data_IF_186679463210
#
_entry.id   IF_186679463210
#
_cell.length_a   1.000
_cell.length_b   1.000
_cell.length_c   1.000
_cell.angle_alpha   90.00
_cell.angle_beta   90.00
_cell.angle_gamma   90.00
#
_symmetry.space_group_name_H-M   'P 1'
#
loop_
_entity.id
_entity.type
_entity.pdbx_description
1 polymer ?
#
# COMPACT_ATOMS: atom_id res chain seq x y z
N UNK A 1 3.34 -2.21 21.00
CA UNK A 1 3.72 -2.68 22.21
C UNK A 1 2.33 -1.61 22.60
N UNK A 2 1.52 -1.97 23.93
CA UNK A 2 0.61 -0.92 24.83
C UNK A 2 1.59 -1.06 26.48
N UNK A 3 1.61 0.43 26.69
CA UNK A 3 1.75 0.30 28.05
C UNK A 3 0.97 -0.18 29.13
N UNK A 4 1.18 -0.09 30.26
CA UNK A 4 0.62 -0.93 31.41
C UNK A 4 -0.33 0.59 31.65
N UNK A 5 -0.11 1.77 30.98
CA UNK A 5 -1.06 2.86 31.28
C UNK A 5 -2.05 3.31 29.94
N UNK A 6 -1.98 1.95 29.48
CA UNK A 6 -2.76 1.92 27.86
C UNK A 6 -2.43 2.67 26.51
N UNK A 7 -1.14 3.47 26.55
CA UNK A 7 -0.96 3.82 25.74
C UNK A 7 0.17 3.40 24.47
N UNK A 8 -0.32 3.12 23.36
CA UNK A 8 0.00 2.39 22.13
C UNK A 8 1.44 3.33 21.83
N UNK A 9 2.85 2.42 21.51
CA UNK A 9 3.58 3.18 21.19
C UNK A 9 4.63 2.27 20.10
N UNK A 10 5.68 2.65 19.45
CA UNK A 10 6.30 2.42 18.35
C UNK A 10 7.68 1.69 18.66
N UNK A 11 8.31 1.04 18.71
CA UNK A 11 9.66 1.13 18.75
C UNK A 11 10.39 1.01 17.56
N UNK A 12 11.44 2.24 17.05
CA UNK A 12 12.14 2.32 15.94
C UNK A 12 13.03 0.66 16.38
N UNK A 13 13.13 0.20 14.71
CA UNK A 13 14.02 -1.08 14.98
C UNK A 13 15.60 -0.58 14.50
N UNK A 14 15.90 0.34 14.12
CA UNK A 14 17.39 0.61 14.26
C UNK A 14 18.00 0.82 15.98
N UNK A 15 17.30 1.63 16.56
CA UNK A 15 17.56 1.55 17.90
C UNK A 15 17.68 0.61 18.53
N UNK A 16 17.77 -0.69 17.84
CA UNK A 16 18.33 -1.77 18.85
C UNK A 16 19.90 -2.09 18.57
N UNK A 17 20.64 -1.73 17.37
CA UNK A 17 21.34 -1.45 16.99
C UNK A 17 22.80 -0.37 16.58
N UNK A 18 21.50 0.78 16.61
CA UNK A 18 22.25 1.89 16.31
C UNK A 18 21.65 3.40 17.36
N UNK A 19 22.35 3.38 18.48
CA UNK A 19 21.75 4.12 19.85
C UNK A 19 21.48 6.03 19.32
N UNK A 20 21.74 6.43 17.91
CA UNK A 20 21.05 7.38 17.33
C UNK A 20 19.57 7.31 16.52
N UNK A 21 19.11 6.33 16.97
CA UNK A 21 17.40 6.57 16.52
C UNK A 21 16.93 6.44 17.84
N UNK A 22 16.06 7.08 18.21
CA UNK A 22 15.50 7.13 19.14
C UNK A 22 14.14 6.03 19.46
N UNK A 23 14.94 5.35 20.29
CA UNK A 23 13.77 4.00 20.61
C UNK A 23 12.41 4.30 20.46
N UNK A 24 11.99 5.13 20.96
CA UNK A 24 10.34 5.43 20.64
C UNK A 24 10.15 6.55 20.05
N UNK A 25 10.13 6.92 18.64
CA UNK A 25 9.60 7.49 18.21
C UNK A 25 8.23 8.45 18.13
N UNK A 26 7.86 9.72 18.53
CA UNK A 26 7.13 10.37 18.36
C UNK A 26 5.97 9.58 17.21
N UNK A 27 4.45 9.83 17.33
CA UNK A 27 3.84 9.33 15.81
C UNK A 27 2.79 10.27 15.96
N UNK A 28 2.72 10.92 14.37
CA UNK A 28 3.14 9.59 13.39
C UNK A 28 4.72 10.00 13.02
N UNK A 29 5.68 8.60 12.59
CA UNK A 29 7.19 9.13 12.81
C UNK A 29 7.38 10.22 11.30
N UNK A 30 7.37 11.19 11.60
CA UNK A 30 7.22 12.34 10.39
C UNK A 30 8.82 12.15 10.03
N UNK A 31 9.70 12.34 10.84
CA UNK A 31 11.12 12.10 10.58
C UNK A 31 11.82 10.86 11.05
N UNK A 32 12.41 10.02 10.16
CA UNK A 32 13.56 8.89 10.29
C UNK A 32 15.13 9.37 10.17
N UNK A 33 15.95 9.49 10.62
CA UNK A 33 17.35 9.45 10.20
C UNK A 33 17.68 8.21 9.49
N UNK A 34 17.12 7.26 9.35
CA UNK A 34 16.95 5.77 8.56
C UNK A 34 16.33 5.96 7.17
N UNK A 35 15.46 6.84 7.19
CA UNK A 35 14.87 7.07 5.56
C UNK A 35 15.76 7.46 5.12
N UNK A 36 16.11 6.69 4.08
CA UNK A 36 16.65 7.30 2.70
C UNK A 36 15.55 7.89 1.29
N UNK A 37 15.96 9.44 1.32
CA UNK A 37 14.75 10.16 1.24
C UNK A 37 15.16 9.86 -1.25
N UNK A 38 13.79 9.64 -1.19
CA UNK A 38 13.54 9.39 -2.77
C UNK A 38 14.51 10.57 -3.66
N UNK A 39 15.39 9.85 -4.79
CA UNK A 39 16.14 10.84 -5.84
C UNK A 39 14.96 10.84 -6.88
N UNK A 40 13.54 10.64 -6.68
CA UNK A 40 12.30 11.17 -7.34
C UNK A 40 12.28 12.63 -6.78
N UNK A 41 12.39 13.75 -7.58
CA UNK A 41 11.86 15.00 -7.52
C UNK A 41 10.35 14.55 -7.70
N UNK A 42 9.71 14.41 -6.38
CA UNK A 42 8.18 14.81 -6.18
C UNK A 42 7.50 16.17 -6.10
N UNK A 43 6.29 16.14 -6.92
CA UNK A 43 6.37 17.26 -6.95
C UNK A 43 5.56 18.32 -5.30
N UNK A 44 5.88 19.50 -5.21
CA UNK A 44 5.54 20.70 -4.10
C UNK A 44 4.16 20.35 -4.54
N UNK A 45 2.63 20.18 -3.12
CA UNK A 45 1.53 20.23 -2.98
C UNK A 45 1.44 20.87 -1.57
N UNK A 46 0.50 22.49 -1.97
CA UNK A 46 0.25 22.81 -0.78
C UNK A 46 -0.91 22.20 -0.60
N UNK A 47 -1.49 21.26 0.47
CA UNK A 47 -2.78 21.31 0.93
C UNK A 47 -2.67 19.85 1.65
N UNK A 48 -3.52 19.11 1.66
CA UNK A 48 -3.65 17.53 2.34
C UNK A 48 -3.85 16.52 1.00
N UNK A 49 -3.23 15.42 0.62
CA UNK A 49 -3.40 14.70 -0.17
C UNK A 49 -4.56 13.31 0.40
N UNK A 50 -4.70 12.52 -0.81
CA UNK A 50 -5.47 11.50 -1.11
C UNK A 50 -4.28 10.40 -1.09
N UNK A 51 -4.31 8.89 -0.79
CA UNK A 51 -4.15 7.76 -1.05
C UNK A 51 -4.69 6.93 -1.93
N UNK A 52 -3.85 6.44 -2.99
CA UNK A 52 -4.66 5.17 -3.77
C UNK A 52 -4.29 3.72 -3.40
N UNK A 53 -5.10 3.42 -1.99
CA UNK A 53 -5.34 2.73 -1.35
C UNK A 53 -5.57 1.29 -1.77
N UNK A 54 -4.63 0.35 -2.12
CA UNK A 54 -5.14 -0.99 -2.79
C UNK A 54 -5.01 -2.32 -1.07
N UNK A 55 -4.23 -1.59 -0.15
CA UNK A 55 -4.10 -2.64 1.44
C UNK A 55 -2.70 -3.22 1.36
N UNK A 56 -2.20 -3.35 0.08
CA UNK A 56 -1.02 -3.93 -0.62
C UNK A 56 0.47 -3.52 -0.22
N UNK A 57 0.88 -3.86 -0.46
CA UNK A 57 3.05 -3.40 0.67
C UNK A 57 3.19 -2.08 -0.55
N UNK A 58 2.84 -1.92 -1.68
CA UNK A 58 2.94 -0.87 -2.32
C UNK A 58 2.50 0.95 -1.78
N UNK A 59 1.11 0.33 -2.18
CA UNK A 59 0.25 1.48 -1.21
C UNK A 59 0.71 1.72 -0.10
N UNK A 60 0.93 0.98 0.84
CA UNK A 60 1.64 1.03 2.32
C UNK A 60 2.30 1.98 2.40
N UNK A 61 3.85 1.17 1.17
CA UNK A 61 5.13 2.05 1.85
C UNK A 61 4.74 3.62 1.19
N UNK A 62 4.13 4.21 -0.25
CA UNK A 62 3.75 4.90 -0.85
C UNK A 62 3.19 5.90 0.23
N UNK A 63 2.39 4.68 1.00
CA UNK A 63 1.89 6.44 1.73
C UNK A 63 3.03 6.81 3.09
N UNK A 64 3.68 5.91 3.56
CA UNK A 64 4.57 5.80 4.23
C UNK A 64 5.83 6.86 3.70
N UNK A 65 5.94 6.89 2.76
CA UNK A 65 7.36 7.77 1.99
C UNK A 65 6.27 9.23 1.88
N UNK A 66 5.42 8.99 1.16
CA UNK A 66 4.57 10.74 1.46
C UNK A 66 4.38 11.47 2.73
N UNK A 67 4.47 10.73 3.41
CA UNK A 67 4.70 11.11 4.99
C UNK A 67 5.52 11.65 5.57
N UNK A 68 7.15 11.23 4.78
CA UNK A 68 7.83 11.46 5.30
C UNK A 68 8.92 12.34 4.76
N UNK A 69 8.07 12.71 3.57
CA UNK A 69 8.38 13.52 2.43
C UNK A 69 7.81 15.28 2.95
N UNK A 70 6.90 14.73 4.17
CA UNK A 70 6.57 16.36 4.09
C UNK A 70 4.95 16.07 3.36
N UNK A 71 4.19 15.47 2.55
CA UNK A 71 2.91 15.50 2.83
C UNK A 71 2.07 15.58 3.58
N UNK A 72 0.88 15.64 3.62
CA UNK A 72 -0.52 15.23 4.38
C UNK A 72 -1.36 14.04 4.66
N UNK A 73 -0.86 12.56 4.08
CA UNK A 73 -2.17 11.85 3.08
C UNK A 73 -3.05 11.54 4.31
N UNK A 74 -4.26 12.80 4.38
CA UNK A 74 -5.29 12.33 5.29
C UNK A 74 -6.44 11.61 5.07
N UNK A 75 -6.12 11.03 3.68
CA UNK A 75 -7.46 10.60 3.22
C UNK A 75 -7.04 9.11 2.61
N UNK A 76 -7.33 8.09 2.43
CA UNK A 76 -7.42 6.98 1.72
C UNK A 76 -8.37 6.56 0.72
N UNK A 77 -8.17 6.02 -0.50
CA UNK A 77 -9.42 5.94 -1.64
C UNK A 77 -8.80 4.71 -2.12
N UNK A 78 -10.19 4.00 -2.63
CA UNK A 78 -9.88 2.76 -2.50
C UNK A 78 -11.30 2.35 -3.24
N UNK A 79 -10.28 1.84 -4.74
CA UNK A 79 -11.60 1.53 -5.92
C UNK A 79 -12.25 -0.37 -5.56
N UNK A 80 -13.12 -0.34 -4.78
CA UNK A 80 -13.64 -1.77 -4.84
C UNK A 80 -14.52 -2.47 -5.88
N UNK A 81 -14.36 -3.50 -5.83
CA UNK A 81 -15.35 -4.69 -7.06
C UNK A 81 -17.23 -4.48 -6.92
N UNK A 82 -17.66 -4.33 -7.35
CA UNK A 82 -18.95 -4.15 -6.92
C UNK A 82 -19.86 -5.03 -5.68
N UNK A 83 -18.99 -6.63 -5.81
CA UNK A 83 -19.04 -7.21 -4.77
C UNK A 83 -18.21 -7.05 -3.22
N UNK A 84 -17.95 -5.76 -3.04
CA UNK A 84 -17.36 -5.15 -1.71
C UNK A 84 -15.78 -5.48 -1.95
N UNK A 85 -15.25 -6.34 -2.89
CA UNK A 85 -13.93 -6.98 -2.57
C UNK A 85 -12.64 -6.24 -3.62
N UNK A 86 -11.45 -6.01 -3.13
CA UNK A 86 -10.41 -5.27 -3.53
C UNK A 86 -10.11 -6.03 -5.09
N UNK A 87 -10.63 -5.90 -6.35
CA UNK A 87 -10.46 -6.79 -7.49
C UNK A 87 -9.19 -6.93 -7.61
N UNK A 88 -8.79 -8.32 -7.96
CA UNK A 88 -7.16 -9.13 -7.88
C UNK A 88 -6.78 -9.61 -7.07
N UNK A 89 -7.10 -8.71 -6.19
CA UNK A 89 -6.57 -8.89 -4.42
C UNK A 89 -7.51 -9.88 -3.20
N UNK A 90 -8.39 -10.00 -3.65
CA UNK A 90 -9.30 -11.19 -2.64
C UNK A 90 -9.86 -10.50 -1.24
N UNK A 91 -9.36 -9.33 -0.96
CA UNK A 91 -9.22 -8.55 0.15
C UNK A 91 -10.62 -7.75 0.50
N UNK A 92 -11.55 -8.43 1.43
CA UNK A 92 -12.60 -7.79 2.06
C UNK A 92 -12.98 -6.34 1.93
N UNK A 93 -13.48 -5.56 1.35
CA UNK A 93 -13.58 -4.25 2.15
C UNK A 93 -13.68 -3.66 3.51
N UNK A 94 -14.57 -4.68 4.49
CA UNK A 94 -14.11 -4.30 5.59
C UNK A 94 -12.42 -4.32 6.16
N UNK A 95 -11.95 -5.21 5.71
CA UNK A 95 -10.55 -5.34 5.94
C UNK A 95 -9.66 -4.24 5.81
N UNK A 96 -10.02 -3.62 4.14
CA UNK A 96 -9.94 -1.89 3.94
C UNK A 96 -10.04 -0.94 4.78
N UNK A 97 -11.29 -0.59 5.72
CA UNK A 97 -11.67 -0.25 6.45
C UNK A 97 -11.26 -0.07 7.79
N UNK A 98 -10.75 -1.38 8.35
CA UNK A 98 -9.97 -1.49 9.64
C UNK A 98 -8.30 -1.53 9.22
N UNK A 99 -8.05 -1.12 7.78
CA UNK A 99 -6.80 -0.73 7.79
C UNK A 99 -6.88 0.98 7.96
N UNK A 100 -7.07 1.38 7.32
CA UNK A 100 -7.86 3.21 7.54
C UNK A 100 -7.93 3.27 8.72
N UNK A 101 -8.66 2.73 9.64
CA UNK A 101 -8.70 2.62 11.21
C UNK A 101 -7.38 2.67 12.38
N UNK A 102 -7.08 1.45 11.51
CA UNK A 102 -5.70 1.23 11.99
C UNK A 102 -4.89 2.48 12.28
N UNK A 103 -4.57 2.98 10.79
CA UNK A 103 -3.54 4.24 10.35
C UNK A 103 -4.33 4.99 10.71
N UNK A 104 -5.34 5.54 11.59
CA UNK A 104 -5.96 6.59 11.63
C UNK A 104 -6.40 7.95 10.87
N UNK A 105 -6.76 7.16 9.89
CA UNK A 105 -6.85 7.86 8.16
C UNK A 105 -8.28 7.28 7.97
N UNK A 106 -8.88 8.56 7.21
CA UNK A 106 -10.28 8.49 6.64
C UNK A 106 -10.52 7.64 5.09
N UNK A 107 -11.58 6.61 4.94
CA UNK A 107 -11.72 6.07 3.98
C UNK A 107 -12.67 6.61 3.11
N UNK A 108 -12.57 6.61 1.62
CA UNK A 108 -13.46 6.59 0.98
C UNK A 108 -13.27 5.60 -0.02
N UNK A 109 -14.08 4.38 0.40
CA UNK A 109 -14.52 3.54 -0.59
C UNK A 109 -15.25 3.25 -1.93
N UNK A 110 -15.18 3.40 -2.79
CA UNK A 110 -15.45 3.51 -4.19
C UNK A 110 -16.18 2.34 -4.82
N UNK A 111 -17.01 1.60 -5.11
CA UNK A 111 -17.61 0.37 -5.32
C UNK A 111 -17.85 0.85 -7.09
N UNK A 112 -17.10 -0.10 -7.85
CA UNK A 112 -16.82 0.47 -9.01
C UNK A 112 -16.55 -1.03 -10.23
N UNK A 113 -17.89 -1.47 -11.17
CA UNK A 113 -17.89 -2.53 -11.94
C UNK A 113 -16.47 -2.54 -12.86
N UNK A 114 -15.92 -3.41 -13.59
CA UNK A 114 -15.15 -3.19 -14.65
C UNK A 114 -15.37 -2.13 -15.60
N UNK A 115 -16.38 -1.98 -16.13
CA UNK A 115 -16.81 -1.11 -16.98
C UNK A 115 -17.07 0.07 -17.10
N UNK A 116 -17.50 0.96 -15.41
CA UNK A 116 -17.76 1.58 -15.01
C UNK A 116 -16.24 2.29 -14.14
N UNK A 117 -15.12 1.04 -14.32
CA UNK A 117 -14.12 1.35 -13.55
C UNK A 117 -13.35 3.54 -13.82
N UNK A 118 -13.00 3.33 -14.74
CA UNK A 118 -13.46 4.97 -15.29
C UNK A 118 -13.76 5.79 -15.14
N UNK A 119 -15.37 6.14 -15.65
CA UNK A 119 -15.93 7.15 -14.92
C UNK A 119 -16.13 6.88 -13.19
N UNK A 120 -16.19 5.98 -12.43
CA UNK A 120 -16.15 6.38 -11.27
C UNK A 120 -15.05 6.75 -10.35
N UNK A 121 -13.77 6.51 -11.32
CA UNK A 121 -12.35 6.95 -10.65
C UNK A 121 -12.94 8.57 -10.85
N UNK A 122 -13.12 9.17 -11.67
CA UNK A 122 -12.94 10.64 -12.67
C UNK A 122 -13.84 11.35 -11.43
N UNK A 123 -15.36 10.45 -11.17
CA UNK A 123 -16.25 10.53 -9.90
C UNK A 123 -15.20 11.08 -8.78
N UNK A 124 -14.95 9.76 -8.61
CA UNK A 124 -14.30 10.04 -6.87
C UNK A 124 -12.98 11.06 -7.41
N UNK A 125 -12.30 11.34 -8.16
CA UNK A 125 -11.05 12.48 -8.47
C UNK A 125 -12.20 13.88 -8.16
N UNK A 126 -13.23 14.41 -8.67
CA UNK A 126 -13.88 15.40 -8.78
C UNK A 126 -14.22 15.56 -7.14
N UNK A 127 -14.90 14.23 -6.21
CA UNK A 127 -15.12 14.12 -5.21
C UNK A 127 -13.78 14.89 -4.29
N UNK A 128 -12.75 14.26 -4.41
CA UNK A 128 -11.07 14.60 -3.76
C UNK A 128 -11.52 16.49 -3.78
N UNK A 129 -11.59 16.61 -5.22
CA UNK A 129 -11.16 18.23 -5.03
C UNK A 129 -11.87 18.87 -4.84
N UNK A 130 -13.27 18.58 -3.94
CA UNK A 130 -14.46 19.42 -3.27
C UNK A 130 -14.29 19.00 -2.17
N UNK A 131 -13.54 18.44 -1.45
CA UNK A 131 -13.09 17.77 0.18
C UNK A 131 -11.96 18.83 -0.30
N UNK A 132 -11.25 19.59 -1.13
CA UNK A 132 -10.13 20.31 -0.75
C UNK A 132 -8.41 19.58 -0.43
N UNK A 133 -8.54 17.87 -1.51
CA UNK A 133 -7.44 17.52 -1.54
C UNK A 133 -7.11 18.22 -2.74
N UNK A 134 -5.64 18.58 -2.39
CA UNK A 134 -4.91 19.02 -3.54
C UNK A 134 -3.40 17.98 -4.19
N UNK A 135 -3.87 16.86 -4.33
CA UNK A 135 -2.94 15.86 -4.79
C UNK A 135 -3.24 13.90 -4.38
N UNK A 136 -2.81 12.96 -5.63
CA UNK A 136 -3.73 11.72 -4.90
C UNK A 136 -2.09 11.31 -4.96
N UNK A 137 -1.67 10.02 -4.46
CA UNK A 137 -0.20 9.39 -4.30
C UNK A 137 -1.04 8.24 -4.64
N UNK A 138 0.34 7.49 -5.63
CA UNK A 138 0.04 6.42 -6.12
C UNK A 138 1.10 5.09 -5.47
N UNK A 139 0.66 4.42 -5.51
CA UNK A 139 2.30 3.07 -5.39
C UNK A 139 2.34 2.27 -6.44
N UNK A 140 2.76 3.21 -7.41
CA UNK A 140 3.87 2.70 -9.15
C UNK A 140 4.59 3.02 -8.46
N UNK A 141 5.34 1.95 -9.75
CA UNK A 141 6.86 1.94 -9.71
C UNK A 141 7.72 2.16 -11.28
N UNK A 142 7.27 1.41 -12.64
CA UNK A 142 7.73 1.82 -13.67
C UNK A 142 6.75 0.85 -14.61
N UNK A 143 5.46 1.30 -14.80
CA UNK A 143 4.67 0.80 -15.76
C UNK A 143 4.48 1.67 -16.43
N UNK A 144 4.75 2.90 -17.06
CA UNK A 144 4.68 4.16 -17.84
C UNK A 144 3.62 3.86 -18.33
N UNK A 145 2.55 3.57 -19.17
CA UNK A 145 1.31 2.79 -19.38
C UNK A 145 0.07 3.34 -18.29
N UNK A 146 0.16 2.59 -17.15
CA UNK A 146 -0.39 3.08 -15.65
C UNK A 146 0.01 4.15 -15.57
N UNK A 147 0.93 4.52 -15.26
CA UNK A 147 1.19 5.88 -14.59
C UNK A 147 0.99 7.14 -15.51
N UNK A 148 0.65 6.86 -17.18
CA UNK A 148 0.41 7.94 -18.00
C UNK A 148 -1.19 8.20 -17.80
N UNK A 149 -1.71 6.73 -17.51
CA UNK A 149 -3.31 6.75 -17.29
C UNK A 149 -3.99 7.64 -16.09
N UNK A 150 -3.09 7.48 -14.96
CA UNK A 150 -3.47 7.78 -13.69
C UNK A 150 -3.30 9.53 -13.99
N UNK A 151 -2.14 9.50 -14.21
CA UNK A 151 -1.56 11.50 -14.23
C UNK A 151 -2.82 12.20 -15.42
N UNK A 152 -2.56 11.63 -16.37
CA UNK A 152 -3.86 12.56 -17.07
C UNK A 152 -5.08 12.72 -16.55
N UNK A 153 -5.60 12.00 -15.61
CA UNK A 153 -6.84 11.83 -15.40
C UNK A 153 -6.91 12.82 -13.52
N UNK A 154 -5.85 12.77 -13.02
CA UNK A 154 -5.18 13.85 -11.94
C UNK A 154 -5.27 14.91 -12.10
N UNK A 155 -4.57 15.22 -13.30
CA UNK A 155 -3.83 16.59 -13.52
C UNK A 155 -5.38 16.96 -14.69
N UNK A 156 -6.12 16.29 -15.19
CA UNK A 156 -8.00 17.20 -15.71
C UNK A 156 -8.69 17.46 -14.66
N UNK A 157 -8.18 16.78 -13.04
CA UNK A 157 -9.41 16.90 -11.76
C UNK A 157 -8.66 17.98 -11.30
N UNK A 158 -7.65 18.63 -11.83
CA UNK A 158 -6.92 19.39 -10.99
C UNK A 158 -6.14 19.35 -9.49
N UNK A 159 -6.21 18.10 -9.38
CA UNK A 159 -5.20 17.20 -8.52
C UNK A 159 -3.58 17.35 -9.10
N UNK A 160 -2.73 17.04 -8.04
CA UNK A 160 -1.27 16.71 -8.08
C UNK A 160 -1.13 15.42 -7.78
N UNK A 161 -0.40 14.80 -9.03
CA UNK A 161 -0.02 13.52 -9.36
C UNK A 161 1.03 13.37 -8.77
N UNK A 162 1.47 11.77 -7.54
CA UNK A 162 2.35 11.79 -6.61
C UNK A 162 2.79 11.12 -6.33
N UNK A 163 3.96 10.64 -6.87
CA UNK A 163 4.38 8.69 -6.87
C UNK A 163 5.91 8.71 -6.22
N UNK A 164 5.67 8.19 -5.03
CA UNK A 164 7.32 8.15 -4.51
C UNK A 164 8.13 7.15 -4.43
N UNK A 165 7.26 6.05 -4.79
CA UNK A 165 8.06 4.85 -5.48
C UNK A 165 8.40 4.82 -6.83
N UNK A 166 8.15 5.98 -7.46
CA UNK A 166 8.67 6.10 -9.10
C UNK A 166 9.60 6.08 -9.94
N UNK A 167 10.32 5.28 -10.48
CA UNK A 167 11.47 4.86 -10.79
C UNK A 167 12.67 4.28 -9.86
N UNK A 168 12.37 3.65 -8.80
CA UNK A 168 12.81 2.74 -7.73
C UNK A 168 13.13 1.56 -8.25
N UNK A 169 14.38 0.86 -7.89
CA UNK A 169 14.49 -0.44 -8.45
C UNK A 169 13.33 -1.30 -7.49
N UNK A 170 12.85 -2.14 -8.33
CA UNK A 170 11.80 -3.17 -6.90
C UNK A 170 12.45 -4.20 -6.47
N UNK A 171 13.97 -4.01 -6.00
CA UNK A 171 14.88 -5.13 -5.08
C UNK A 171 15.17 -3.49 -3.91
N UNK A 172 14.94 -2.36 -4.17
CA UNK A 172 15.16 -1.42 -3.00
C UNK A 172 13.88 -1.29 -2.73
N UNK A 173 12.85 -1.07 -3.53
CA UNK A 173 11.24 -0.84 -2.91
C UNK A 173 10.68 -2.16 -1.48
N UNK A 174 10.94 -3.05 -1.92
CA UNK A 174 10.89 -4.62 -1.61
C UNK A 174 12.07 -4.56 0.24
N UNK A 175 13.41 -4.16 -0.36
CA UNK A 175 14.05 -4.06 0.95
C UNK A 175 14.05 -2.95 1.83
N UNK A 176 12.87 -2.00 1.13
CA UNK A 176 12.79 -1.21 2.65
C UNK A 176 11.54 -1.24 3.08
N UNK A 177 10.33 -1.89 2.38
CA UNK A 177 8.83 -2.38 2.80
C UNK A 177 9.61 -3.15 3.65
N UNK A 178 10.24 -3.92 3.83
CA UNK A 178 10.64 -5.55 5.17
C UNK A 178 11.55 -4.50 5.71
N UNK A 179 12.38 -3.73 5.72
CA UNK A 179 13.35 -2.78 6.77
C UNK A 179 12.63 -1.98 7.27
N UNK A 180 11.59 -1.82 6.80
CA UNK A 180 10.59 -1.07 7.90
C UNK A 180 9.71 -1.90 8.96
N UNK A 181 9.75 -2.95 8.36
CA UNK A 181 8.59 -3.97 9.84
C UNK A 181 7.59 -4.09 9.47
N UNK A 182 7.28 -3.68 8.55
CA UNK A 182 6.01 -4.06 8.05
C UNK A 182 5.36 -5.44 7.45
N UNK A 183 4.49 -6.05 7.83
CA UNK A 183 3.90 -7.34 7.89
C UNK A 183 2.79 -7.39 6.80
N UNK A 184 2.79 -8.10 5.91
CA UNK A 184 2.14 -8.58 4.95
C UNK A 184 2.03 -10.29 4.54
N UNK A 185 0.84 -10.44 3.80
CA UNK A 185 0.70 -11.93 3.63
C UNK A 185 0.27 -12.02 2.22
N UNK A 186 0.86 -12.91 1.47
CA UNK A 186 0.81 -13.17 -0.20
C UNK A 186 -1.19 -13.32 -0.41
N UNK A 187 -2.09 -12.84 -0.61
CA UNK A 187 -3.11 -12.89 -1.07
C UNK A 187 -3.68 -13.81 -2.38
N UNK A 188 -2.69 -13.30 -3.27
CA UNK A 188 -3.03 -13.43 -4.97
C UNK A 188 -1.73 -14.00 -5.33
N UNK A 189 -2.18 -15.16 -6.64
CA UNK A 189 -0.66 -14.74 -6.94
C UNK A 189 -1.18 -15.59 -8.77
N UNK A 190 -0.23 -15.10 -9.32
CA UNK A 190 -0.39 -15.37 -11.19
C UNK A 190 -0.04 -16.97 -10.68
N UNK A 191 -0.66 -18.36 -11.62
CA UNK A 191 -0.83 -19.33 -11.75
C UNK A 191 0.39 -20.09 -12.34
N UNK A 192 0.99 -19.17 -13.59
CA UNK A 192 1.79 -19.68 -14.41
C UNK A 192 3.18 -18.83 -13.68
N UNK A 193 3.35 -17.97 -13.03
CA UNK A 193 4.66 -16.86 -12.92
C UNK A 193 4.93 -17.31 -11.38
N UNK A 194 3.74 -17.56 -10.47
CA UNK A 194 4.21 -17.42 -9.44
C UNK A 194 3.84 -18.99 -8.42
N UNK A 195 4.43 -19.78 -7.67
CA UNK A 195 4.09 -20.73 -7.21
C UNK A 195 2.74 -20.67 -6.00
N UNK A 196 1.39 -21.43 -6.40
CA UNK A 196 1.31 -21.28 -5.50
C UNK A 196 0.88 -22.13 -3.78
N UNK A 197 2.36 -22.24 -3.62
CA UNK A 197 2.38 -23.10 -2.23
C UNK A 197 2.96 -21.10 -1.28
N UNK A 198 3.36 -20.50 -2.06
CA UNK A 198 3.48 -19.04 -1.46
C UNK A 198 2.08 -18.00 -0.74
N UNK A 199 0.93 -19.04 -1.58
CA UNK A 199 -0.45 -18.35 -1.15
C UNK A 199 -1.00 -18.42 0.51
N UNK A 200 -0.63 -17.28 1.11
CA UNK A 200 -1.08 -16.98 2.52
C UNK A 200 0.31 -17.32 3.12
N UNK A 201 1.12 -17.29 2.35
CA UNK A 201 2.91 -17.28 3.43
C UNK A 201 3.19 -15.50 3.68
N UNK A 202 4.17 -15.31 4.55
CA UNK A 202 3.98 -14.24 4.47
C UNK A 202 4.74 -13.48 3.89
N UNK A 203 4.99 -12.27 3.56
CA UNK A 203 5.52 -11.56 2.63
C UNK A 203 7.34 -10.73 3.48
N UNK A 204 8.05 -12.17 3.19
CA UNK A 204 9.58 -12.31 3.72
C UNK A 204 10.66 -12.71 3.09
N UNK A 205 11.95 -12.23 3.35
CA UNK A 205 13.37 -12.66 3.00
C UNK A 205 12.89 -14.02 2.08
N UNK A 206 12.25 -14.98 2.49
CA UNK A 206 12.05 -16.34 1.89
C UNK A 206 11.35 -16.03 1.05
N UNK A 207 10.03 -15.25 0.76
CA UNK A 207 9.39 -15.38 -0.15
C UNK A 207 9.98 -14.63 -2.00
N UNK A 208 10.90 -13.03 -1.03
CA UNK A 208 11.41 -12.89 -2.00
C UNK A 208 12.65 -13.02 -2.67
N UNK A 209 13.15 -14.06 -1.85
CA UNK A 209 14.37 -15.05 -2.64
C UNK A 209 13.87 -15.75 -3.46
N UNK A 210 12.63 -16.42 -3.50
CA UNK A 210 12.23 -17.40 -4.47
C UNK A 210 11.70 -16.79 -5.72
N UNK A 211 10.72 -15.57 -5.60
CA UNK A 211 10.81 -14.79 -6.86
C UNK A 211 11.80 -14.36 -7.18
N UNK A 212 12.77 -14.33 -6.76
CA UNK A 212 14.21 -13.24 -7.49
C UNK A 212 15.07 -14.49 -8.24
N UNK A 213 15.06 -16.00 -7.75
CA UNK A 213 15.35 -16.61 -8.61
C UNK A 213 14.76 -17.25 -9.72
N UNK A 214 13.85 -16.37 -10.16
CA UNK A 214 13.09 -16.25 -11.40
C UNK A 214 13.67 -15.01 -11.97
N UNK A 215 13.88 -15.06 -13.44
CA UNK A 215 13.93 -13.60 -13.86
C UNK A 215 13.00 -13.08 -14.78
N UNK A 216 12.00 -13.65 -14.41
CA UNK A 216 10.78 -12.89 -15.55
C UNK A 216 9.65 -12.51 -14.81
N UNK A 217 9.75 -12.48 -13.43
CA UNK A 217 8.92 -12.33 -12.27
C UNK A 217 9.41 -10.41 -12.08
N UNK A 218 8.28 -9.50 -11.95
CA UNK A 218 8.80 -8.43 -10.99
C UNK A 218 8.51 -8.81 -9.56
N UNK A 219 9.90 -8.51 -8.88
CA UNK A 219 10.02 -8.46 -7.24
C UNK A 219 8.82 -7.48 -6.80
N UNK A 220 8.32 -6.69 -7.42
CA UNK A 220 7.27 -5.70 -7.18
C UNK A 220 5.68 -6.18 -7.40
N UNK A 221 5.92 -7.16 -8.25
CA UNK A 221 4.40 -7.98 -8.67
C UNK A 221 3.62 -6.91 -9.58
N UNK A 222 3.88 -5.62 -10.06
CA UNK A 222 3.61 -4.80 -10.92
C UNK A 222 2.98 -5.21 -12.26
N UNK A 223 3.38 -6.20 -12.65
CA UNK A 223 2.50 -6.53 -13.75
C UNK A 223 1.64 -7.61 -13.41
N UNK A 224 1.07 -7.65 -12.14
CA UNK A 224 0.05 -8.57 -11.66
C UNK A 224 0.58 -9.70 -11.22
N UNK A 225 1.97 -10.22 -10.77
CA UNK A 225 2.37 -11.59 -10.86
C UNK A 225 1.71 -11.83 -9.14
N UNK A 226 1.72 -11.53 -8.14
CA UNK A 226 0.81 -11.67 -7.18
C UNK A 226 0.20 -10.62 -6.37
N UNK A 227 -0.28 -10.01 -4.80
CA UNK A 227 -0.61 -9.59 -4.61
C UNK A 227 -0.53 -9.89 -2.99
N UNK A 228 -0.78 -8.58 -2.21
CA UNK A 228 -1.01 -8.71 -0.68
C UNK A 228 -1.61 -8.13 -0.06
N UNK A 229 -1.63 -8.47 1.37
CA UNK A 229 -2.58 -7.79 2.25
C UNK A 229 -1.72 -7.73 3.56
N UNK A 230 -1.24 -6.32 3.92
CA UNK A 230 -0.79 -5.23 5.09
C UNK A 230 -1.43 -5.30 5.96
N UNK A 231 -1.03 -5.83 7.49
CA UNK A 231 -2.20 -6.27 8.69
C UNK A 231 -1.25 -5.41 9.61
N UNK A 232 0.07 -5.07 9.65
CA UNK A 232 0.50 -4.87 10.87
C UNK A 232 1.96 -3.64 10.76
N UNK A 233 2.12 -3.04 10.82
CA UNK A 233 3.75 -2.09 10.46
C UNK A 233 3.75 -0.68 10.92
N UNK A 234 4.71 0.52 10.73
CA UNK A 234 4.76 1.42 11.12
C UNK A 234 3.46 2.06 10.50
N UNK A 235 3.09 2.87 11.17
CA UNK A 235 1.99 3.71 11.70
C UNK A 235 0.34 3.26 12.15
N UNK A 236 0.40 1.95 12.18
CA UNK A 236 -0.98 0.60 12.71
C UNK A 236 -0.87 0.83 13.85
N UNK A 237 -1.78 1.60 14.75
CA UNK A 237 -2.49 1.65 16.21
C UNK A 237 -1.81 0.16 16.81
N UNK A 238 -2.91 -1.00 15.83
CA UNK A 238 -2.44 -2.14 16.25
C UNK A 238 -2.65 -3.10 14.89
N UNK A 239 -2.21 -4.41 15.06
CA UNK A 239 -2.87 -4.97 13.88
C UNK A 239 -3.95 -5.20 13.55
N UNK A 240 -4.18 -5.69 12.32
CA UNK A 240 -5.37 -5.45 11.90
C UNK A 240 -5.82 -7.22 11.73
N UNK A 241 -6.72 -7.80 12.52
CA UNK A 241 -6.99 -8.94 12.44
C UNK A 241 -7.99 -9.89 11.21
N UNK A 242 -7.02 -10.49 10.91
CA UNK A 242 -7.94 -11.42 9.76
C UNK A 242 -7.61 -12.68 10.00
N UNK A 243 -8.97 -13.57 9.04
CA UNK A 243 -8.50 -15.08 8.57
C UNK A 243 -8.65 -14.82 7.16
N UNK A 244 -8.08 -15.81 6.49
CA UNK A 244 -7.58 -16.62 5.38
C UNK A 244 -8.63 -17.25 5.24
N UNK A 245 -9.38 -17.45 4.09
CA UNK A 245 -10.31 -18.56 3.53
C UNK A 245 -10.11 -19.72 2.83
N UNK A 246 -10.43 -20.70 2.11
CA UNK A 246 -10.19 -21.42 0.85
C UNK A 246 -9.24 -21.27 0.04
N UNK A 247 -8.54 -21.62 -0.73
CA UNK A 247 -8.02 -20.80 -2.14
C UNK A 247 -9.01 -21.35 -2.86
N UNK A 248 -9.01 -20.34 -4.26
CA UNK A 248 -10.11 -20.48 -5.14
C UNK A 248 -9.42 -20.00 -6.42
N UNK A 249 -9.58 -20.35 -7.54
CA UNK A 249 -9.01 -20.11 -8.80
C UNK A 249 -9.55 -19.28 -9.51
N UNK A 250 -9.53 -18.30 -10.42
CA UNK A 250 -10.23 -16.88 -10.87
C UNK A 250 -9.07 -16.70 -12.15
N UNK A 251 -9.92 -16.57 -13.49
CA UNK A 251 -8.98 -15.89 -14.06
C UNK A 251 -7.54 -15.68 -14.26
N UNK A 252 -6.56 -17.38 -14.29
CA UNK A 252 -5.50 -17.31 -14.03
C UNK A 252 -4.51 -17.01 -12.91
N UNK A 253 -5.29 -16.94 -11.67
CA UNK A 253 -4.72 -16.64 -10.48
C UNK A 253 -5.78 -17.28 -9.25
N UNK A 254 -4.62 -18.12 -8.55
CA UNK A 254 -4.90 -18.26 -7.15
C UNK A 254 -4.79 -17.37 -6.02
N UNK A 255 -6.16 -16.90 -5.63
CA UNK A 255 -6.67 -16.61 -4.78
C UNK A 255 -6.83 -16.84 -3.89
N UNK A 256 -6.47 -16.70 -2.03
CA UNK A 256 -6.66 -16.80 -0.90
C UNK A 256 -7.60 -15.76 -0.05
N UNK A 257 -8.78 -15.41 -0.19
CA UNK A 257 -10.07 -14.84 0.41
C UNK A 257 -8.85 -14.00 1.55
N UNK A 258 -8.85 -12.71 1.94
CA UNK A 258 -8.55 -12.06 3.38
C UNK A 258 -10.13 -11.87 4.24
N UNK A 259 -10.67 -12.37 4.86
CA UNK A 259 -11.40 -11.56 5.37
C UNK A 259 -11.69 -11.18 6.76
N UNK A 260 -12.28 -10.27 7.52
CA UNK A 260 -12.39 -9.93 8.96
C UNK A 260 -12.31 -11.23 9.84
N UNK A 261 -10.87 -11.58 10.93
CA UNK A 261 -11.31 -12.16 11.97
C UNK A 261 -12.18 -11.59 13.03
#
# INVERSE_FOLDING_TARGET
>A
MMSARGSNFWQCGRAATDRRFARYPRLPVARCEGFEATTAKLPAVDGPVAVAWSGGKDSTLARQRALLSGYRPTLLVNMAGADGTVRFHGVDGELVARQARALGAELLQVPAAPEAYEARFEEMLGELRRRGVAGLVFGNLHLADVQAWFETRTARAGLAHVEPLWGWAPSEVVAQFLAAGFRAVVVSVMEDRVDPCWLGAPFDQRFVAALAARADVDLCGERGEYHTFVHDGPGFAAPVGFALGEAIRSEGYWIRPARPA
#
